data_IF_829109017134
#
_entry.id   IF_829109017134
#
_cell.length_a   1.000
_cell.length_b   1.000
_cell.length_c   1.000
_cell.angle_alpha   90.00
_cell.angle_beta   90.00
_cell.angle_gamma   90.00
#
_symmetry.space_group_name_H-M   'P 1'
#
loop_
_entity.id
_entity.type
_entity.pdbx_description
1 polymer ?
#
# COMPACT_ATOMS: atom_id res chain seq x y z
N UNK A 1 -2.36 13.71 12.52
CA UNK A 1 -3.01 12.07 12.44
C UNK A 1 -4.16 12.26 11.71
N UNK A 2 -4.24 11.58 10.56
CA UNK A 2 -5.94 11.62 10.00
C UNK A 2 -6.95 10.85 11.17
N UNK A 3 -8.07 11.95 11.60
CA UNK A 3 -9.15 11.83 12.11
C UNK A 3 -9.63 10.35 12.44
N UNK A 4 -9.65 9.41 11.79
CA UNK A 4 -10.07 8.34 11.88
C UNK A 4 -9.20 6.98 12.56
N UNK A 5 -7.57 7.39 12.53
CA UNK A 5 -6.42 6.88 13.10
C UNK A 5 -6.59 6.99 14.89
N UNK A 6 -7.49 7.95 15.17
CA UNK A 6 -7.34 8.32 16.38
C UNK A 6 -8.10 7.05 17.45
N UNK A 7 -7.07 5.83 17.46
CA UNK A 7 -7.56 5.39 18.86
C UNK A 7 -7.52 3.75 18.14
N UNK A 8 -6.81 3.91 16.88
CA UNK A 8 -6.10 2.92 16.44
C UNK A 8 -4.79 1.91 16.95
N UNK A 9 -4.74 0.85 17.30
CA UNK A 9 -3.96 0.11 18.21
C UNK A 9 -2.95 -1.40 17.03
N UNK A 10 -3.31 -0.52 15.82
CA UNK A 10 -2.25 -1.63 15.32
C UNK A 10 -0.83 -0.96 15.54
N UNK A 11 -0.29 -3.02 15.00
CA UNK A 11 1.02 -2.54 15.30
C UNK A 11 2.01 -2.13 13.93
N UNK A 12 1.61 -1.81 12.92
CA UNK A 12 1.49 -1.69 11.58
C UNK A 12 1.55 -3.17 10.49
N UNK A 13 2.00 -3.72 9.35
CA UNK A 13 1.41 -5.13 9.30
C UNK A 13 1.57 -5.87 9.82
N UNK A 14 0.74 -7.25 9.90
CA UNK A 14 0.17 -8.47 10.80
C UNK A 14 0.06 -9.66 9.51
N UNK A 15 0.94 -10.78 9.99
CA UNK A 15 0.49 -11.57 8.91
C UNK A 15 0.08 -12.93 10.12
N UNK A 16 -1.25 -13.31 10.02
CA UNK A 16 -2.03 -14.47 10.65
C UNK A 16 -2.01 -15.84 9.84
N UNK A 17 -1.91 -16.69 10.43
CA UNK A 17 -2.72 -17.77 9.82
C UNK A 17 -3.95 -18.21 10.58
N UNK A 18 -5.09 -18.83 9.77
CA UNK A 18 -5.87 -18.85 9.90
C UNK A 18 -6.43 -20.87 9.66
N UNK A 19 -7.05 -21.78 10.23
CA UNK A 19 -7.37 -22.93 10.60
C UNK A 19 -8.56 -23.25 10.28
N UNK A 20 -8.94 -23.77 8.74
CA UNK A 20 -10.60 -23.38 8.70
C UNK A 20 -11.11 -24.48 9.30
N UNK A 21 -10.92 -25.59 10.20
CA UNK A 21 -11.38 -27.02 10.63
C UNK A 21 -11.43 -26.66 11.67
N UNK A 22 -10.71 -25.87 12.63
CA UNK A 22 -10.64 -25.34 14.04
C UNK A 22 -11.28 -24.20 14.20
N UNK A 23 -11.06 -22.95 12.94
CA UNK A 23 -11.30 -21.65 13.40
C UNK A 23 -10.47 -21.24 14.52
N UNK A 24 -8.99 -21.59 14.17
CA UNK A 24 -7.68 -20.99 15.11
C UNK A 24 -7.32 -19.88 14.27
N UNK A 25 -7.00 -18.68 14.78
CA UNK A 25 -5.61 -18.06 14.40
C UNK A 25 -4.43 -17.64 15.37
N UNK A 26 -3.58 -17.67 14.46
CA UNK A 26 -1.98 -17.14 14.71
C UNK A 26 -1.12 -16.36 14.47
N UNK A 27 -0.79 -15.40 15.37
CA UNK A 27 0.28 -14.61 14.36
C UNK A 27 1.32 -15.20 13.81
N UNK A 28 1.90 -14.77 12.97
CA UNK A 28 3.23 -15.47 11.89
C UNK A 28 3.87 -14.59 12.54
N UNK A 29 3.85 -13.41 11.54
CA UNK A 29 4.93 -11.95 11.79
C UNK A 29 4.34 -11.16 11.68
N UNK A 30 4.85 -9.82 12.10
CA UNK A 30 4.51 -8.66 12.41
C UNK A 30 5.83 -7.43 12.12
N UNK A 31 5.45 -6.32 11.30
CA UNK A 31 6.65 -5.10 11.36
C UNK A 31 5.42 -3.93 11.92
N UNK A 32 6.17 -2.69 12.29
CA UNK A 32 6.33 -1.58 12.31
C UNK A 32 6.78 -0.74 11.47
N UNK A 33 7.53 -1.12 10.78
CA UNK A 33 8.39 -1.02 9.62
C UNK A 33 7.36 0.06 8.45
N UNK A 34 6.21 -0.10 8.63
CA UNK A 34 5.10 0.06 7.51
C UNK A 34 4.13 1.63 8.19
N UNK A 35 4.28 2.88 8.15
CA UNK A 35 3.47 4.04 9.12
C UNK A 35 1.79 3.54 8.17
N UNK A 36 1.03 3.46 9.02
CA UNK A 36 -0.67 3.34 8.41
C UNK A 36 -0.89 2.19 7.14
N UNK A 37 -0.50 1.26 7.00
CA UNK A 37 -0.50 0.34 6.13
C UNK A 37 -2.05 0.43 5.65
N UNK A 38 -3.04 1.66 5.46
CA UNK A 38 -4.38 0.91 5.18
C UNK A 38 -4.96 0.23 4.33
N UNK A 39 -4.09 -0.01 3.33
CA UNK A 39 -4.69 -0.84 1.80
C UNK A 39 -3.07 -1.80 1.95
N UNK A 40 -3.49 -2.74 1.22
CA UNK A 40 -2.11 -3.79 0.87
C UNK A 40 -3.08 -5.11 -0.35
N UNK A 41 -2.07 -5.17 -1.16
CA UNK A 41 -2.11 -6.59 -2.00
C UNK A 41 -1.04 -7.23 -1.87
N UNK A 42 -1.33 -8.60 -2.03
CA UNK A 42 -0.68 -9.61 -1.97
C UNK A 42 -0.59 -10.75 -3.21
N UNK A 43 0.41 -11.21 -3.54
CA UNK A 43 0.49 -11.88 -4.89
C UNK A 43 -0.42 -13.74 -4.76
N UNK A 44 -0.94 -14.13 -5.90
CA UNK A 44 -1.71 -14.94 -5.52
C UNK A 44 -0.90 -16.27 -5.05
N UNK A 45 0.07 -16.24 -5.05
CA UNK A 45 1.06 -17.44 -3.84
C UNK A 45 1.59 -17.06 -3.14
N UNK A 46 1.11 -16.02 -2.16
CA UNK A 46 0.97 -15.55 -1.14
C UNK A 46 2.41 -15.24 -0.85
N UNK A 47 3.75 -14.93 -1.46
CA UNK A 47 5.00 -14.39 -1.45
C UNK A 47 5.25 -13.25 -1.30
N UNK A 48 4.62 -11.93 -1.47
CA UNK A 48 5.06 -11.18 -1.61
C UNK A 48 3.66 -9.68 -1.69
N UNK A 49 3.81 -9.09 -0.94
CA UNK A 49 2.94 -8.33 -0.17
C UNK A 49 3.59 -6.80 -0.85
N UNK A 50 2.09 -5.84 -0.87
CA UNK A 50 2.76 -4.21 -1.13
C UNK A 50 1.46 -3.71 -0.45
N UNK A 51 2.07 -3.21 0.49
CA UNK A 51 1.62 -2.16 1.51
C UNK A 51 1.74 -0.61 1.16
N UNK A 52 0.54 0.06 1.30
CA UNK A 52 0.77 1.52 1.42
C UNK A 52 1.33 1.90 2.79
N UNK A 53 1.18 3.12 3.05
CA UNK A 53 1.44 4.40 3.94
C UNK A 53 0.48 5.64 4.07
N UNK A 54 -0.24 5.65 4.03
CA UNK A 54 -1.36 6.37 4.64
C UNK A 54 -1.09 7.61 5.57
N UNK A 55 -0.29 8.82 5.48
CA UNK A 55 -0.13 9.88 6.51
C UNK A 55 0.11 11.19 6.46
N UNK A 56 -1.21 11.42 6.46
CA UNK A 56 -1.91 13.15 6.42
C UNK A 56 -0.87 14.41 6.65
N UNK A 57 -0.07 14.09 7.15
CA UNK A 57 1.50 14.98 7.33
C UNK A 57 2.11 14.85 6.31
N UNK A 58 2.68 13.77 5.44
CA UNK A 58 3.45 13.76 4.67
C UNK A 58 2.98 14.15 3.35
N UNK A 59 4.04 15.19 2.22
CA UNK A 59 3.53 15.72 1.04
C UNK A 59 3.46 14.52 -0.57
N UNK A 60 4.25 13.24 0.21
CA UNK A 60 3.80 12.14 -0.96
C UNK A 60 4.12 10.47 0.26
N UNK A 61 3.12 9.98 -0.54
CA UNK A 61 2.94 9.02 0.30
C UNK A 61 3.69 7.65 -0.27
N UNK A 62 3.59 6.36 -0.10
CA UNK A 62 4.35 5.49 -0.38
C UNK A 62 4.20 4.67 -0.54
N UNK A 63 4.81 3.40 -1.10
CA UNK A 63 4.01 1.65 -1.03
C UNK A 63 5.73 0.73 -0.42
N UNK A 64 5.46 -0.21 0.21
CA UNK A 64 6.63 -0.87 0.75
C UNK A 64 6.12 -1.86 0.21
N UNK A 65 7.04 -2.74 -0.38
CA UNK A 65 6.90 -3.96 -0.71
C UNK A 65 7.86 -4.73 -0.05
N UNK A 66 7.06 -6.22 0.81
CA UNK A 66 7.62 -6.85 1.46
C UNK A 66 7.77 -8.31 0.56
N UNK A 67 8.54 -9.21 1.07
CA UNK A 67 8.57 -11.10 0.73
C UNK A 67 8.02 -11.49 1.83
N UNK A 68 7.42 -13.02 2.10
CA UNK A 68 6.65 -13.29 3.29
C UNK A 68 7.21 -15.15 2.72
N UNK A 69 8.10 -15.29 3.62
CA UNK A 69 8.70 -16.56 3.78
C UNK A 69 7.62 -17.67 4.54
N UNK A 70 6.71 -17.96 3.71
CA UNK A 70 5.36 -18.96 4.19
C UNK A 70 6.36 -20.15 5.33
N UNK A 71 7.21 -20.58 5.04
CA UNK A 71 7.90 -21.89 5.66
C UNK A 71 8.71 -21.62 7.19
N UNK A 72 9.03 -20.42 7.03
CA UNK A 72 9.99 -19.63 7.98
C UNK A 72 8.73 -19.09 9.01
N UNK A 73 7.97 -18.17 8.38
CA UNK A 73 6.60 -17.38 9.34
C UNK A 73 7.11 -16.50 9.11
N UNK A 74 8.37 -15.26 8.27
CA UNK A 74 8.96 -14.22 8.04
C UNK A 74 8.97 -13.02 7.09
N UNK A 75 8.16 -12.07 7.60
CA UNK A 75 7.93 -10.56 6.05
C UNK A 75 10.06 -10.63 6.33
N UNK A 76 10.47 -9.81 5.36
CA UNK A 76 11.44 -9.68 4.61
C UNK A 76 10.96 -8.11 3.47
N UNK A 77 11.78 -7.39 4.39
CA UNK A 77 11.48 -6.27 3.59
C UNK A 77 12.17 -6.08 2.09
N UNK A 78 11.56 -5.67 1.17
CA UNK A 78 12.45 -5.80 -0.18
C UNK A 78 13.68 -4.03 -0.56
N UNK A 79 11.86 -3.78 -0.79
CA UNK A 79 12.24 -1.63 -0.79
C UNK A 79 11.04 -1.22 -0.71
N UNK A 80 10.91 0.51 -1.01
CA UNK A 80 9.98 1.47 -0.69
C UNK A 80 9.86 2.22 -2.02
N UNK A 81 8.55 2.58 -2.76
CA UNK A 81 8.59 3.70 -3.71
C UNK A 81 7.96 4.80 -3.43
N UNK A 82 7.71 5.56 -3.69
CA UNK A 82 6.81 7.17 -3.75
C UNK A 82 5.85 6.70 -4.32
N UNK A 83 4.63 6.86 -3.83
CA UNK A 83 3.16 7.06 -4.41
C UNK A 83 3.08 7.44 -5.76
N UNK A 84 3.98 8.68 -5.59
CA UNK A 84 3.18 10.09 -6.51
C UNK A 84 2.40 11.24 -6.30
N UNK A 85 1.81 10.86 -5.14
CA UNK A 85 0.63 11.18 -4.58
C UNK A 85 0.77 11.56 -3.07
N UNK A 86 0.08 12.39 -2.05
CA UNK A 86 -0.06 13.00 -1.46
C UNK A 86 -0.70 11.91 0.61
N UNK A 87 -2.07 11.38 -0.37
CA UNK A 87 -2.55 10.49 0.36
C UNK A 87 -2.74 8.66 -0.11
N UNK A 88 -1.76 8.20 -0.23
CA UNK A 88 -2.12 6.76 -0.91
C UNK A 88 -3.30 5.99 0.16
N UNK A 89 -4.69 5.95 -1.23
CA UNK A 89 -5.75 5.28 -0.44
C UNK A 89 -6.03 3.68 -0.62
N UNK A 90 -5.15 3.37 -2.16
CA UNK A 90 -5.44 1.52 -2.40
C UNK A 90 -3.99 1.66 -3.68
N UNK A 91 -4.02 0.54 -3.23
CA UNK A 91 -2.99 -0.24 -4.16
C UNK A 91 -3.47 -1.68 -4.99
N UNK A 92 -3.51 -1.94 -6.14
CA UNK A 92 -3.66 -3.82 -6.41
C UNK A 92 -2.85 -3.73 -7.50
N UNK A 93 -2.85 -5.05 -7.61
CA UNK A 93 -1.58 -5.84 -8.65
C UNK A 93 -3.02 -6.15 -9.92
N UNK A 94 -2.73 -5.97 -10.90
CA UNK A 94 -2.63 -6.49 -12.44
C UNK A 94 -3.40 -8.09 -12.57
N UNK A 95 -4.39 -7.67 -13.22
CA UNK A 95 -4.30 -9.33 -13.45
C UNK A 95 -3.71 -10.28 -13.93
N UNK A 96 -3.03 -9.74 -14.75
CA UNK A 96 -1.79 -10.28 -15.59
C UNK A 96 -0.22 -10.73 -14.68
N UNK A 97 -0.89 -10.32 -13.29
CA UNK A 97 0.56 -9.87 -12.05
C UNK A 97 1.89 -9.02 -12.74
N UNK A 98 1.65 -8.10 -13.72
CA UNK A 98 2.78 -7.47 -13.80
C UNK A 98 3.17 -5.98 -13.61
N UNK A 99 1.93 -5.36 -12.84
CA UNK A 99 2.37 -4.25 -12.71
C UNK A 99 1.24 -4.74 -10.77
N UNK A 100 2.15 -3.27 -10.62
CA UNK A 100 1.55 -2.31 -9.45
C UNK A 100 0.51 -1.24 -9.50
N UNK A 101 -0.74 -1.04 -9.29
CA UNK A 101 -1.66 0.11 -9.87
C UNK A 101 -1.56 0.90 -8.26
N UNK A 102 -1.46 2.36 -7.98
CA UNK A 102 -1.38 3.25 -6.70
C UNK A 102 -2.44 3.76 -7.40
N UNK A 103 -3.69 4.17 -6.16
CA UNK A 103 -4.25 5.42 -6.33
C UNK A 103 -4.10 6.07 -5.34
N UNK A 104 -3.99 7.45 -5.29
CA UNK A 104 -4.03 8.33 -4.29
C UNK A 104 -5.48 9.21 -4.48
N UNK A 105 -5.49 9.42 -3.05
CA UNK A 105 -6.85 10.15 -3.15
C UNK A 105 -7.11 11.71 -3.02
N UNK A 106 -5.17 11.82 -2.38
CA UNK A 106 -5.49 13.30 -1.70
C UNK A 106 -4.31 13.81 -2.80
N UNK A 107 -4.44 15.39 -3.48
CA UNK A 107 -3.36 16.05 -3.79
C UNK A 107 -2.94 17.12 -2.81
N UNK A 108 -1.88 17.10 -2.47
CA UNK A 108 -1.48 17.86 -1.25
C UNK A 108 -0.86 18.81 -1.87
N UNK A 109 -0.86 20.38 -0.82
CA UNK A 109 -0.11 21.49 -2.22
C UNK A 109 1.20 21.06 -1.60
N UNK A 110 1.71 20.85 -3.32
CA UNK A 110 3.54 21.42 -3.38
C UNK A 110 3.82 19.65 -3.63
N UNK A 111 3.06 18.37 -3.93
CA UNK A 111 3.43 17.12 -3.89
C UNK A 111 3.20 16.98 -5.55
N UNK A 112 3.95 16.01 -6.05
CA UNK A 112 4.26 15.63 -7.43
C UNK A 112 2.14 14.97 -7.99
N UNK A 113 1.29 14.80 -6.89
CA UNK A 113 -0.09 15.14 -7.08
C UNK A 113 -0.69 14.28 -8.27
N UNK A 114 -0.07 12.99 -8.59
CA UNK A 114 -0.39 12.05 -9.41
C UNK A 114 -1.78 11.11 -8.47
N UNK A 115 -3.24 11.43 -9.32
CA UNK A 115 -3.78 10.41 -9.04
C UNK A 115 -4.01 9.04 -8.75
N UNK A 116 -3.07 8.44 -9.91
CA UNK A 116 -2.46 6.98 -10.38
C UNK A 116 -1.59 6.67 -10.71
N UNK A 117 -0.71 6.08 -9.99
CA UNK A 117 0.69 5.56 -10.39
C UNK A 117 1.21 3.99 -10.73
N UNK A 118 1.93 3.62 -11.35
CA UNK A 118 1.98 2.08 -12.31
C UNK A 118 3.67 2.06 -12.05
N UNK A 119 3.59 0.77 -11.40
CA UNK A 119 5.17 0.12 -10.92
C UNK A 119 5.05 -1.33 -11.32
N UNK A 120 6.30 -2.01 -12.15
CA UNK A 120 7.00 -2.89 -12.26
C UNK A 120 7.24 -3.98 -11.12
N UNK A 121 7.65 -4.87 -11.02
CA UNK A 121 8.34 -5.92 -10.03
C UNK A 121 9.78 -6.42 -10.74
N UNK A 122 10.31 -6.23 -9.88
CA UNK A 122 12.34 -6.53 -10.29
C UNK A 122 12.16 -8.37 -9.93
N UNK A 123 13.01 -9.03 -10.06
CA UNK A 123 13.11 -9.88 -10.25
C UNK A 123 12.69 -10.88 -9.13
N UNK A 124 12.98 -10.14 -7.39
CA UNK A 124 12.97 -10.59 -6.49
C UNK A 124 11.60 -10.04 -6.21
N UNK A 125 10.87 -9.60 -6.60
CA UNK A 125 9.65 -8.44 -6.39
C UNK A 125 9.18 -7.65 -5.88
N UNK A 126 10.50 -6.53 -5.48
CA UNK A 126 10.84 -5.17 -5.31
C UNK A 126 9.91 -4.42 -6.23
N UNK A 127 9.83 -3.24 -5.85
CA UNK A 127 8.68 -2.36 -7.02
C UNK A 127 10.24 -1.47 -7.90
N UNK A 128 9.92 -1.96 -8.67
CA UNK A 128 10.73 -0.88 -9.97
C UNK A 128 10.16 0.93 -9.64
N UNK A 129 10.82 1.43 -10.02
CA UNK A 129 10.96 3.10 -10.09
C UNK A 129 9.53 2.75 -11.23
N UNK A 130 8.70 4.22 -10.91
CA UNK A 130 7.30 4.27 -11.61
C UNK A 130 7.71 4.57 -13.27
N UNK A 131 6.83 3.56 -13.71
CA UNK A 131 6.73 3.51 -14.85
C UNK A 131 5.76 4.68 -16.16
N UNK A 132 4.88 4.58 -15.17
CA UNK A 132 3.62 5.94 -15.36
C UNK A 132 3.14 6.35 -14.42
N UNK A 133 2.39 7.47 -14.88
CA UNK A 133 1.49 8.05 -13.72
C UNK A 133 0.46 9.32 -14.28
N UNK A 134 -0.59 9.49 -13.96
CA UNK A 134 -1.36 10.65 -14.79
C UNK A 134 -1.81 10.79 -13.27
N UNK A 135 -2.38 12.64 -13.94
CA UNK A 135 -3.26 13.36 -12.73
C UNK A 135 -4.47 13.47 -13.72
N UNK A 136 -5.63 13.84 -12.92
CA UNK A 136 -7.05 13.73 -13.11
C UNK A 136 -7.48 15.36 -12.26
N UNK A 137 -7.43 16.25 -13.19
CA UNK A 137 -8.39 17.44 -12.78
C UNK A 137 -9.64 17.48 -13.68
N UNK A 138 -10.67 17.96 -12.93
CA UNK A 138 -12.20 17.82 -12.54
C UNK A 138 -12.70 18.57 -11.50
N UNK A 139 -13.99 19.28 -11.76
CA UNK A 139 -14.87 19.48 -10.82
C UNK A 139 -16.35 18.61 -10.78
N UNK A 140 -16.50 18.37 -9.75
CA UNK A 140 -17.92 17.83 -9.38
C UNK A 140 -18.68 18.57 -9.25
N UNK A 141 -20.27 18.08 -9.17
CA UNK A 141 -21.05 18.80 -8.88
C UNK A 141 -21.53 19.46 -7.13
N UNK A 142 -20.75 19.03 -6.62
CA UNK A 142 -20.33 19.01 -5.00
C UNK A 142 -19.01 19.59 -4.77
N UNK A 143 -18.98 20.96 -4.58
CA UNK A 143 -17.91 21.53 -5.31
C UNK A 143 -16.93 21.68 -3.15
N UNK A 144 -17.92 20.61 -2.02
CA UNK A 144 -17.49 20.74 -1.61
C UNK A 144 -16.50 19.23 -0.74
N UNK A 145 -16.64 18.00 -1.90
CA UNK A 145 -15.85 17.19 -2.35
C UNK A 145 -15.19 16.50 -2.96
N UNK A 146 -14.58 17.41 -4.03
CA UNK A 146 -13.88 17.49 -4.90
C UNK A 146 -13.90 18.05 -5.76
N UNK A 147 -12.41 18.42 -5.64
CA UNK A 147 -11.27 19.15 -6.39
C UNK A 147 -10.63 18.74 -7.29
#
# INVERSE_FOLDING_TARGET
>A
EAPYFQGARGVGLGVYSFDEETLETRKLAETNDVDNPTFLSVTPDGSHIYANSEVFTWREGTVSAYSFDRASGTLIYLNKQPSLGSITAHNTITRDGTKLLVANYGMGEGGPDRAVAVYGFEENGALSAPLASVSHEGSGPNAARQE
#
